data_IF_071975605877
#
_entry.id   IF_071975605877
#
_cell.length_a   1.000
_cell.length_b   1.000
_cell.length_c   1.000
_cell.angle_alpha   90.00
_cell.angle_beta   90.00
_cell.angle_gamma   90.00
#
_symmetry.space_group_name_H-M   'P 1'
#
loop_
_entity.id
_entity.type
_entity.pdbx_description
1 polymer ?
#
# COMPACT_ATOMS: atom_id res chain seq x y z
N UNK A 1 -20.05 -2.53 9.77
CA UNK A 1 -18.74 -2.13 9.70
C UNK A 1 -17.96 -2.51 8.85
N UNK A 2 -17.39 -1.30 8.77
CA UNK A 2 -16.97 -0.78 6.87
C UNK A 2 -14.85 -1.82 7.40
N UNK A 3 -15.04 -2.54 6.70
CA UNK A 3 -14.08 -3.59 6.55
C UNK A 3 -13.29 -2.58 6.08
N UNK A 4 -12.12 -2.28 6.81
CA UNK A 4 -11.06 -1.23 6.06
C UNK A 4 -9.93 -1.99 5.09
N UNK A 5 -9.50 -1.96 4.12
CA UNK A 5 -8.51 -2.39 3.29
C UNK A 5 -7.13 -2.86 3.64
N UNK A 6 -6.73 -3.93 3.34
CA UNK A 6 -5.13 -3.43 3.16
C UNK A 6 -4.53 -3.56 1.71
N UNK A 7 -3.47 -2.50 1.30
CA UNK A 7 -2.80 -1.97 0.20
C UNK A 7 -1.51 -2.61 0.27
N UNK A 8 -0.81 -3.14 -0.53
CA UNK A 8 0.48 -3.59 -0.59
C UNK A 8 1.44 -2.28 -0.38
N UNK A 9 2.68 -2.20 0.62
CA UNK A 9 3.23 -1.29 0.33
C UNK A 9 4.53 -2.26 0.07
N UNK A 10 5.43 -1.22 -0.94
CA UNK A 10 6.72 -1.80 -1.38
C UNK A 10 6.57 -2.76 -2.61
N UNK A 11 7.08 -3.72 -2.69
CA UNK A 11 7.36 -5.43 -3.44
C UNK A 11 6.35 -5.97 -2.93
N UNK A 12 6.15 -7.05 -3.19
CA UNK A 12 5.87 -8.70 -2.78
C UNK A 12 7.11 -9.35 -2.02
N UNK A 13 8.28 -8.86 -2.04
CA UNK A 13 9.07 -9.47 -1.18
C UNK A 13 9.19 -8.70 0.23
N UNK A 14 8.17 -7.79 0.16
CA UNK A 14 9.04 -6.61 1.29
C UNK A 14 7.62 -7.29 2.48
N UNK A 15 6.70 -7.73 2.14
CA UNK A 15 5.74 -8.32 2.81
C UNK A 15 5.20 -7.07 4.23
N UNK A 16 4.58 -6.50 3.03
CA UNK A 16 4.30 -5.04 4.03
C UNK A 16 2.90 -4.32 3.71
N UNK A 17 2.27 -4.56 4.71
CA UNK A 17 0.82 -4.09 3.79
C UNK A 17 0.34 -2.29 4.77
N UNK A 18 -0.34 -1.80 4.29
CA UNK A 18 -0.76 -0.28 4.60
C UNK A 18 -2.51 -0.11 4.57
N UNK A 19 -3.15 0.01 5.68
CA UNK A 19 -4.29 0.37 5.63
C UNK A 19 -4.85 1.39 4.78
N UNK A 20 -6.19 0.87 4.07
CA UNK A 20 -6.78 1.98 2.92
C UNK A 20 -6.70 3.44 3.32
N UNK A 21 -7.26 3.66 4.79
CA UNK A 21 -8.09 4.95 5.42
C UNK A 21 -6.26 5.97 5.31
N UNK A 22 -5.21 5.06 5.57
CA UNK A 22 -4.12 5.60 6.26
C UNK A 22 -4.08 6.84 5.10
N UNK A 23 -3.79 5.65 3.77
CA UNK A 23 -3.22 5.81 2.61
C UNK A 23 -4.13 7.02 2.16
N UNK A 24 -5.02 7.12 2.28
CA UNK A 24 -6.27 7.86 1.87
C UNK A 24 -6.34 9.43 2.32
N UNK A 25 -6.58 9.23 3.78
CA UNK A 25 -5.91 10.82 4.73
C UNK A 25 -4.47 11.32 4.34
N UNK A 26 -3.61 10.05 3.95
CA UNK A 26 -2.19 10.88 3.38
C UNK A 26 -1.89 11.96 1.98
N UNK A 27 -2.79 10.89 1.27
CA UNK A 27 -3.15 11.49 -0.36
C UNK A 27 -4.05 12.84 -0.58
N UNK A 28 -4.98 12.44 0.52
CA UNK A 28 -6.38 13.44 0.76
C UNK A 28 -5.47 14.49 0.97
N UNK A 29 -4.42 14.66 2.30
CA UNK A 29 -4.16 15.49 2.54
C UNK A 29 -2.69 16.37 1.17
N UNK A 30 -2.30 15.87 0.71
CA UNK A 30 -1.28 16.14 -0.46
C UNK A 30 -2.24 16.93 -1.21
N UNK A 31 -3.07 16.52 -1.63
CA UNK A 31 -4.41 16.97 -2.78
C UNK A 31 -4.87 18.39 -2.45
N UNK A 32 -4.68 18.58 -1.46
CA UNK A 32 -5.70 19.48 -0.61
C UNK A 32 -4.42 20.48 -0.89
N UNK A 33 -3.44 20.22 -0.46
CA UNK A 33 -2.27 21.33 -0.62
C UNK A 33 -2.59 22.06 -1.81
N UNK A 34 -2.99 20.92 -2.88
CA UNK A 34 -2.69 22.01 -4.68
C UNK A 34 -3.66 23.05 -4.70
N UNK A 35 -3.19 23.95 -4.72
CA UNK A 35 -4.31 25.52 -5.01
C UNK A 35 -5.03 25.23 -6.28
N UNK A 36 -6.35 25.61 -5.66
CA UNK A 36 -7.48 25.05 -6.82
C UNK A 36 -7.80 24.13 -7.24
N UNK A 37 -7.68 23.04 -6.59
CA UNK A 37 -8.32 21.59 -6.92
C UNK A 37 -8.92 21.33 -5.44
N UNK A 38 -10.45 21.10 -5.87
CA UNK A 38 -11.16 20.32 -4.69
C UNK A 38 -11.23 18.64 -4.29
N UNK A 39 -10.50 18.04 -4.20
CA UNK A 39 -10.28 16.80 -4.16
C UNK A 39 -11.50 16.06 -3.51
N UNK A 40 -11.93 14.82 -4.71
CA UNK A 40 -12.67 13.69 -3.91
C UNK A 40 -12.24 12.76 -3.38
N UNK A 41 -12.51 11.54 -2.94
CA UNK A 41 -12.13 10.85 -2.27
C UNK A 41 -11.94 9.74 -2.99
N UNK A 42 -9.93 9.36 -3.19
CA UNK A 42 -9.49 8.52 -3.90
C UNK A 42 -10.35 7.55 -4.06
N UNK A 43 -9.58 5.91 -4.51
CA UNK A 43 -10.06 4.75 -5.18
C UNK A 43 -8.98 4.31 -5.53
N UNK A 44 -8.60 2.91 -5.02
CA UNK A 44 -7.28 2.27 -5.26
C UNK A 44 -8.08 0.97 -6.07
N UNK A 45 -7.34 0.27 -6.93
CA UNK A 45 -7.25 -0.91 -7.23
C UNK A 45 -6.19 -1.28 -7.51
N UNK A 46 -5.98 -2.50 -7.97
CA UNK A 46 -4.83 -3.34 -8.58
C UNK A 46 -4.35 -3.09 -10.01
N UNK A 47 -3.53 -2.40 -10.74
CA UNK A 47 -3.17 -2.12 -12.16
C UNK A 47 -3.32 -3.81 -12.75
N UNK A 48 -4.18 -3.50 -13.71
CA UNK A 48 -4.26 -4.61 -14.45
C UNK A 48 -2.95 -5.05 -15.17
N UNK A 49 -2.54 -6.07 -15.27
CA UNK A 49 -1.05 -6.59 -15.76
C UNK A 49 -1.14 -6.48 -17.36
N UNK A 50 -0.56 -5.24 -17.74
CA UNK A 50 -1.04 -5.50 -19.18
C UNK A 50 -0.41 -6.56 -19.84
N UNK A 51 -1.19 -7.54 -20.28
CA UNK A 51 -0.57 -8.16 -20.85
C UNK A 51 0.54 -7.97 -22.07
N UNK A 52 1.44 -8.35 -22.20
CA UNK A 52 2.72 -8.38 -23.33
C UNK A 52 1.30 -8.45 -24.69
N UNK A 53 1.08 -7.13 -25.27
CA UNK A 53 1.04 -6.92 -26.35
C UNK A 53 1.03 -8.49 -27.53
N UNK A 54 0.81 -9.51 -27.27
CA UNK A 54 0.66 -10.41 -28.67
C UNK A 54 0.61 -10.04 -29.87
N UNK A 55 0.63 -8.92 -30.46
CA UNK A 55 1.16 -8.57 -31.75
C UNK A 55 1.78 -9.30 -32.32
N UNK A 56 1.75 -10.69 -33.16
CA UNK A 56 2.49 -11.24 -33.76
C UNK A 56 1.25 -12.69 -34.65
N UNK A 57 0.77 -11.82 -35.69
CA UNK A 57 0.17 -12.21 -36.76
C UNK A 57 0.84 -13.15 -36.79
N UNK A 58 0.13 -14.71 -37.04
CA UNK A 58 0.79 -15.78 -37.32
C UNK A 58 -0.17 -17.23 -37.97
N UNK A 59 -0.25 -17.43 -39.25
CA UNK A 59 -1.52 -18.27 -39.16
C UNK A 59 -1.52 -19.86 -38.92
N UNK A 60 -2.88 -20.49 -39.11
CA UNK A 60 -3.10 -21.61 -38.55
C UNK A 60 -2.28 -22.72 -39.76
N UNK A 61 -1.38 -23.34 -39.14
CA UNK A 61 -1.08 -24.16 -39.23
C UNK A 61 -0.56 -25.60 -38.56
N UNK A 62 -1.65 -26.58 -39.06
CA UNK A 62 -1.92 -27.17 -37.44
C UNK A 62 -0.55 -28.37 -37.43
N UNK A 63 -0.52 -29.32 -36.17
CA UNK A 63 0.25 -30.24 -35.64
C UNK A 63 -0.26 -30.65 -34.49
N UNK A 64 -0.21 -31.61 -34.17
CA UNK A 64 -0.99 -32.76 -32.86
C UNK A 64 0.37 -32.35 -31.86
N UNK A 65 0.23 -32.69 -30.51
CA UNK A 65 1.19 -32.73 -29.48
C UNK A 65 1.26 -33.95 -29.53
N UNK A 66 2.46 -34.71 -29.53
CA UNK A 66 2.61 -36.00 -28.54
C UNK A 66 3.08 -35.97 -27.76
N UNK A 67 2.75 -36.45 -26.51
CA UNK A 67 2.67 -36.88 -25.00
C UNK A 67 4.20 -37.48 -24.59
N UNK A 68 5.13 -36.83 -24.67
CA UNK A 68 6.20 -37.25 -24.34
C UNK A 68 6.35 -36.17 -23.11
N UNK A 69 6.80 -36.72 -21.45
CA UNK A 69 6.34 -35.99 -20.32
C UNK A 69 8.37 -35.60 -20.01
N UNK A 70 8.45 -34.85 -19.67
CA UNK A 70 10.14 -33.80 -19.49
C UNK A 70 9.89 -33.01 -18.20
N UNK A 71 10.01 -33.26 -17.28
CA UNK A 71 9.85 -32.58 -16.05
C UNK A 71 11.12 -31.97 -16.37
N UNK A 72 11.29 -30.92 -16.11
CA UNK A 72 11.78 -29.71 -15.95
C UNK A 72 12.34 -29.53 -14.56
N UNK A 73 13.69 -29.74 -14.10
CA UNK A 73 14.46 -29.19 -13.35
C UNK A 73 13.91 -28.17 -12.46
N UNK A 74 12.87 -27.67 -10.76
CA UNK A 74 12.73 -26.61 -10.96
C UNK A 74 13.92 -26.11 -10.18
N UNK A 75 13.48 -24.83 -11.24
CA UNK A 75 14.96 -23.53 -10.25
C UNK A 75 14.77 -23.66 -8.51
N UNK A 76 15.85 -24.11 -7.85
CA UNK A 76 15.50 -23.59 -6.57
C UNK A 76 15.96 -22.22 -6.18
N UNK A 77 15.01 -21.42 -6.22
CA UNK A 77 15.13 -19.87 -5.68
C UNK A 77 13.99 -19.34 -6.24
N UNK A 78 12.74 -19.82 -6.47
CA UNK A 78 11.66 -19.06 -6.53
C UNK A 78 11.46 -18.56 -4.53
N UNK A 79 11.51 -17.29 -4.49
CA UNK A 79 10.59 -17.11 -3.58
C UNK A 79 8.99 -17.36 -3.46
N UNK A 80 8.66 -18.13 -2.69
CA UNK A 80 7.60 -18.39 -2.45
C UNK A 80 6.46 -17.07 -1.91
N UNK A 81 5.21 -16.73 -2.44
CA UNK A 81 4.60 -15.91 -2.68
C UNK A 81 4.30 -14.99 -0.85
N UNK A 82 4.65 -14.35 -0.27
CA UNK A 82 4.60 -13.97 1.42
C UNK A 82 2.74 -14.05 1.04
N UNK A 83 2.00 -14.65 2.33
CA UNK A 83 1.00 -14.89 2.52
C UNK A 83 0.25 -13.47 3.06
N UNK A 84 -0.81 -13.11 2.01
CA UNK A 84 -1.34 -11.94 2.01
C UNK A 84 -2.58 -11.87 3.24
N UNK A 85 -2.77 -11.11 3.77
CA UNK A 85 -3.09 -10.57 5.18
C UNK A 85 -4.73 -10.82 4.62
N UNK A 86 -5.82 -11.01 5.94
CA UNK A 86 -7.24 -11.23 5.57
C UNK A 86 -7.18 -9.76 5.05
N UNK A 87 -8.02 -9.23 4.06
CA UNK A 87 -8.61 -8.17 3.68
C UNK A 87 -7.43 -7.20 2.99
N UNK A 88 -6.08 -7.89 2.42
CA UNK A 88 -5.20 -7.70 1.87
C UNK A 88 -5.32 -7.59 0.09
N UNK A 89 -4.98 -6.99 -0.34
CA UNK A 89 -4.55 -7.04 -1.78
C UNK A 89 -3.20 -7.98 -2.26
N UNK A 90 -4.08 -8.45 -2.96
CA UNK A 90 -2.31 -9.41 -3.52
C UNK A 90 -0.89 -7.72 -4.13
N UNK A 91 0.11 -8.66 -3.77
CA UNK A 91 1.16 -7.10 -4.22
C UNK A 91 1.66 -7.13 -5.07
N UNK A 92 0.66 -6.07 -5.95
CA UNK A 92 0.80 -5.59 -7.44
C UNK A 92 0.72 -4.31 -7.39
N UNK A 93 1.27 -3.52 -8.39
CA UNK A 93 1.59 -1.99 -8.40
C UNK A 93 -0.28 -1.39 -8.44
N UNK A 94 -0.32 -0.80 -7.70
CA UNK A 94 -1.91 0.18 -7.59
C UNK A 94 -2.16 1.59 -8.74
N UNK A 95 -3.23 0.98 -9.27
CA UNK A 95 -3.58 2.35 -10.30
C UNK A 95 -4.61 2.85 -9.10
N UNK A 96 -4.59 4.30 -8.98
CA UNK A 96 -5.63 5.30 -8.02
C UNK A 96 -6.11 6.27 -9.03
N UNK A 97 -7.28 5.91 -8.78
CA UNK A 97 -8.21 7.39 -9.11
C UNK A 97 -8.81 8.33 -8.32
N UNK A 98 -8.82 9.44 -8.43
CA UNK A 98 -9.12 10.93 -8.19
C UNK A 98 -10.24 11.57 -8.97
N UNK A 99 -11.29 11.66 -8.51
CA UNK A 99 -12.23 12.80 -8.85
C UNK A 99 -12.04 14.33 -8.39
N UNK A 100 -12.17 15.29 -8.92
CA UNK A 100 -11.72 16.39 -8.44
C UNK A 100 -12.58 17.61 -8.79
N UNK A 101 -13.03 18.38 -8.50
CA UNK A 101 -13.58 19.92 -9.06
C UNK A 101 -12.23 20.86 -9.49
N UNK A 102 -12.24 21.75 -10.13
CA UNK A 102 -11.19 23.01 -10.59
C UNK A 102 -11.67 24.05 -9.93
N UNK A 103 -10.99 25.01 -9.91
CA UNK A 103 -11.33 26.74 -9.76
C UNK A 103 -11.10 27.02 -11.21
N UNK A 104 -12.34 27.83 -11.53
CA UNK A 104 -12.44 28.41 -13.42
C UNK A 104 -11.33 29.26 -13.65
N UNK A 105 -10.67 29.52 -14.57
CA UNK A 105 -9.71 30.43 -15.04
C UNK A 105 -8.40 30.15 -15.32
N UNK A 106 -8.21 28.62 -14.26
CA UNK A 106 -7.06 28.43 -14.19
C UNK A 106 -6.92 27.37 -15.75
N UNK A 107 -6.02 26.86 -16.60
CA UNK A 107 -5.26 25.88 -17.16
C UNK A 107 -5.20 24.19 -16.41
N UNK A 108 -6.95 23.68 -17.13
CA UNK A 108 -7.34 22.51 -16.37
C UNK A 108 -5.78 21.32 -16.21
N UNK A 109 -5.10 21.49 -17.43
CA UNK A 109 -4.01 20.30 -17.71
C UNK A 109 -3.01 20.71 -16.48
N UNK A 110 -2.43 22.07 -16.19
CA UNK A 110 -1.39 22.03 -15.14
C UNK A 110 -2.14 21.93 -13.68
N UNK A 111 -3.33 22.03 -13.39
CA UNK A 111 -3.72 21.78 -12.09
C UNK A 111 -3.73 20.25 -12.37
N UNK A 112 -4.15 19.40 -13.18
CA UNK A 112 -4.11 17.93 -13.15
C UNK A 112 -2.45 17.53 -12.99
N UNK A 113 -1.44 17.79 -13.50
CA UNK A 113 0.10 17.97 -13.67
C UNK A 113 0.44 18.01 -12.20
N UNK A 114 0.05 18.97 -11.62
CA UNK A 114 0.74 19.53 -10.50
C UNK A 114 -0.42 18.29 -9.50
N UNK A 115 -1.08 18.37 -9.59
CA UNK A 115 -1.87 17.39 -8.30
C UNK A 115 -1.60 15.30 -8.67
N UNK A 116 -1.22 15.79 -10.13
CA UNK A 116 -0.80 13.77 -10.28
C UNK A 116 0.77 13.86 -9.62
N UNK A 117 1.47 15.21 -9.82
CA UNK A 117 3.08 15.11 -8.94
C UNK A 117 2.63 14.99 -7.92
N UNK A 118 2.22 15.87 -6.63
CA UNK A 118 1.84 15.74 -5.72
C UNK A 118 1.30 14.37 -5.16
N UNK A 119 0.67 14.00 -6.13
CA UNK A 119 0.01 12.61 -5.59
C UNK A 119 0.91 11.28 -5.55
N UNK A 120 1.69 11.22 -7.04
CA UNK A 120 2.95 10.00 -7.04
C UNK A 120 3.87 10.36 -6.06
N UNK A 121 4.61 11.69 -5.43
CA UNK A 121 5.61 12.14 -4.69
C UNK A 121 5.10 11.60 -2.81
N UNK A 122 3.68 11.85 -2.59
CA UNK A 122 3.19 11.47 -1.81
C UNK A 122 2.68 9.66 -1.40
N UNK A 123 2.81 9.29 -2.52
CA UNK A 123 2.28 8.09 -2.80
C UNK A 123 3.73 7.01 -2.87
N UNK A 124 4.72 6.81 -3.61
CA UNK A 124 6.04 6.48 -3.67
C UNK A 124 6.98 7.02 -2.63
N UNK A 125 7.14 8.36 -2.71
CA UNK A 125 8.15 9.43 -1.85
C UNK A 125 7.84 8.83 -0.56
N UNK A 126 6.75 9.27 0.08
CA UNK A 126 6.22 9.64 1.18
C UNK A 126 5.84 8.48 1.95
N UNK A 127 5.32 7.52 0.93
CA UNK A 127 4.69 6.03 1.71
C UNK A 127 5.42 4.85 1.97
N UNK A 128 5.36 4.96 0.25
CA UNK A 128 6.44 3.97 -0.66
C UNK A 128 5.43 2.62 -1.08
N UNK A 129 4.27 3.33 -1.36
CA UNK A 129 3.29 2.33 -2.43
C UNK A 129 3.86 2.07 -3.79
N UNK A 130 3.93 0.90 -4.15
CA UNK A 130 3.94 0.96 -5.56
C UNK A 130 2.91 1.54 -6.84
N UNK A 131 2.98 2.51 -7.50
CA UNK A 131 1.58 2.78 -8.37
C UNK A 131 2.14 2.91 -9.85
N UNK A 132 1.52 2.40 -10.74
CA UNK A 132 1.64 2.46 -11.68
C UNK A 132 0.73 3.24 -12.96
N UNK A 133 -0.11 3.78 -12.42
CA UNK A 133 -1.14 4.58 -12.81
C UNK A 133 -1.89 5.53 -11.53
N UNK A 134 -1.95 6.98 -12.02
CA UNK A 134 -2.78 7.90 -11.66
C UNK A 134 -3.86 8.48 -12.28
N UNK A 135 -5.07 8.33 -12.54
CA UNK A 135 -6.28 8.42 -13.08
C UNK A 135 -7.01 9.85 -12.54
N UNK A 136 -7.08 11.13 -12.78
CA UNK A 136 -7.52 11.97 -12.57
C UNK A 136 -8.70 12.43 -13.48
N UNK A 137 -9.82 12.73 -12.79
CA UNK A 137 -10.83 13.16 -13.69
C UNK A 137 -11.74 14.79 -13.31
N UNK A 138 -11.74 15.19 -14.04
CA UNK A 138 -12.84 16.67 -13.59
C UNK A 138 -14.13 16.31 -13.76
N UNK A 139 -14.69 16.75 -12.21
CA UNK A 139 -16.23 16.82 -12.21
C UNK A 139 -16.84 17.56 -12.30
N UNK A 140 -15.78 19.03 -12.12
CA UNK A 140 -16.71 20.43 -11.70
C UNK A 140 -15.92 21.47 -11.88
N UNK A 141 -16.32 22.54 -12.33
CA UNK A 141 -15.76 23.77 -11.94
C UNK A 141 -16.07 24.99 -10.63
N UNK A 142 -15.38 25.32 -9.90
CA UNK A 142 -15.88 26.33 -9.12
C UNK A 142 -15.33 27.46 -9.12
N UNK A 143 -16.24 28.47 -9.11
CA UNK A 143 -15.87 29.66 -9.04
C UNK A 143 -15.03 30.32 -8.06
N UNK A 144 -14.47 29.95 -6.62
CA UNK A 144 -13.83 30.13 -5.96
C UNK A 144 -12.84 29.13 -5.35
N UNK A 145 -11.86 29.21 -4.38
CA UNK A 145 -10.88 28.20 -4.10
C UNK A 145 -11.63 27.32 -2.91
N UNK A 146 -11.25 26.37 -3.60
CA UNK A 146 -12.52 25.59 -1.81
C UNK A 146 -11.78 25.99 -0.36
N UNK A 147 -12.53 26.38 1.00
CA UNK A 147 -12.15 26.21 1.77
C UNK A 147 -11.73 25.22 2.86
N UNK A 148 -10.81 24.10 3.26
CA UNK A 148 -10.97 23.06 3.70
C UNK A 148 -10.87 23.16 5.31
N UNK A 149 -11.68 22.34 5.85
CA UNK A 149 -11.77 22.23 7.53
C UNK A 149 -10.40 21.20 7.70
N UNK A 150 -9.56 21.57 8.79
CA UNK A 150 -8.80 20.74 9.24
C UNK A 150 -9.01 19.59 10.00
N UNK A 151 -8.41 18.42 9.13
CA UNK A 151 -8.17 17.16 9.18
C UNK A 151 -8.56 16.66 10.85
N UNK A 152 -9.59 16.51 11.06
CA UNK A 152 -9.44 15.74 12.53
C UNK A 152 -9.10 14.36 12.34
N UNK A 153 -8.06 14.12 13.32
CA UNK A 153 -7.69 12.63 13.51
C UNK A 153 -8.56 11.72 14.37
N UNK A 154 -8.83 10.61 13.58
CA UNK A 154 -9.31 9.95 14.15
C UNK A 154 -8.99 9.20 15.51
N UNK A 155 -9.46 8.64 16.35
CA UNK A 155 -8.89 8.21 17.58
C UNK A 155 -8.41 7.13 17.23
N UNK A 156 -6.25 6.98 17.14
CA UNK A 156 -6.01 5.91 16.65
C UNK A 156 -6.11 4.36 17.82
N UNK A 157 -6.88 3.47 17.74
CA UNK A 157 -7.10 2.41 18.59
C UNK A 157 -5.08 1.69 18.72
N UNK A 158 -5.04 2.58 20.01
CA UNK A 158 -3.57 1.76 20.38
C UNK A 158 -4.14 0.36 22.16
N UNK A 159 -3.39 -0.72 21.12
CA UNK A 159 -3.51 -1.87 22.59
C UNK A 159 -1.79 -2.11 23.27
N UNK A 160 -2.32 -1.64 24.30
CA UNK A 160 -0.37 -2.03 24.97
C UNK A 160 0.00 -3.46 24.15
N UNK A 161 1.49 -3.60 24.54
CA UNK A 161 1.73 -5.00 23.55
C UNK A 161 1.77 -5.56 24.85
N UNK A 162 1.26 -7.13 24.48
CA UNK A 162 1.72 -8.08 25.54
C UNK A 162 2.91 -7.60 25.99
N UNK A 163 3.71 -7.86 27.19
CA UNK A 163 5.09 -6.88 27.76
C UNK A 163 6.19 -8.22 27.37
N UNK A 164 5.74 -9.86 27.39
CA UNK A 164 6.76 -10.62 27.20
C UNK A 164 6.64 -11.10 25.40
N UNK A 165 6.24 -10.01 24.81
CA UNK A 165 6.63 -11.02 22.85
C UNK A 165 7.67 -10.75 22.86
N UNK A 166 8.51 -11.16 22.55
CA UNK A 166 9.56 -10.77 21.65
C UNK A 166 10.00 -10.08 20.23
N UNK A 167 8.52 -10.64 19.50
CA UNK A 167 8.51 -10.07 18.40
C UNK A 167 7.59 -8.58 18.75
N UNK A 168 6.97 -8.08 19.82
CA UNK A 168 6.19 -6.74 19.66
C UNK A 168 7.65 -5.76 20.72
N UNK A 169 8.56 -6.61 21.36
CA UNK A 169 9.41 -5.79 21.86
C UNK A 169 10.00 -5.22 20.96
N UNK A 170 10.77 -6.08 19.61
CA UNK A 170 11.76 -6.23 18.91
C UNK A 170 11.42 -4.69 17.77
N UNK A 171 9.16 -4.99 17.54
CA UNK A 171 9.11 -4.27 17.09
C UNK A 171 9.08 -2.04 17.35
N UNK A 172 9.15 -2.68 18.84
CA UNK A 172 9.10 -1.43 19.68
C UNK A 172 10.28 -0.92 19.81
N UNK A 173 11.27 -1.24 19.70
CA UNK A 173 12.84 -1.12 19.50
C UNK A 173 13.17 -0.37 17.86
N UNK A 174 12.30 -0.47 16.69
CA UNK A 174 12.13 -0.20 15.52
C UNK A 174 11.92 1.25 15.24
N UNK A 175 13.45 2.22 15.32
CA UNK A 175 13.01 3.89 15.00
C UNK A 175 11.96 4.29 14.09
N UNK A 176 10.93 4.77 14.40
CA UNK A 176 9.66 5.11 13.51
C UNK A 176 8.26 4.39 13.67
N UNK A 177 8.43 3.17 14.50
CA UNK A 177 7.25 2.86 15.01
C UNK A 177 6.78 3.51 16.30
N UNK A 178 5.49 4.50 16.15
CA UNK A 178 4.77 4.96 16.96
C UNK A 178 4.11 4.11 18.55
N UNK A 179 3.52 3.16 17.80
CA UNK A 179 3.30 2.08 18.62
C UNK A 179 2.76 0.87 18.00
N UNK A 180 2.30 0.02 18.97
CA UNK A 180 1.65 -1.58 18.32
C UNK A 180 0.00 -1.05 18.13
N UNK A 181 -0.52 -1.82 17.14
CA UNK A 181 -1.81 -1.48 17.32
C UNK A 181 -2.50 -2.71 16.69
N UNK A 182 -4.28 -2.84 17.08
CA UNK A 182 -4.99 -3.69 17.18
C UNK A 182 -6.12 -3.68 16.24
N UNK A 183 -6.24 -3.15 15.07
CA UNK A 183 -6.94 -2.58 14.09
C UNK A 183 -7.42 -3.54 13.07
N UNK A 184 -6.76 -4.49 13.17
CA UNK A 184 -6.65 -5.80 12.15
C UNK A 184 -6.90 -6.87 13.08
N UNK A 185 -6.78 -7.05 14.32
CA UNK A 185 -6.91 -8.11 14.60
C UNK A 185 -5.71 -8.80 16.17
N UNK A 186 -5.03 -7.45 16.06
CA UNK A 186 -4.07 -8.15 17.38
C UNK A 186 -2.47 -7.01 16.91
N UNK A 187 -1.90 -7.19 17.77
CA UNK A 187 -0.54 -5.82 17.55
C UNK A 187 0.14 -7.32 17.20
N UNK A 188 0.47 -8.46 17.52
CA UNK A 188 1.39 -9.13 17.62
C UNK A 188 0.42 -10.77 17.03
N UNK A 189 0.21 -11.22 15.84
CA UNK A 189 -0.35 -12.68 15.58
C UNK A 189 0.14 -13.81 15.25
N UNK A 190 0.27 -14.75 15.35
CA UNK A 190 1.33 -15.85 15.07
C UNK A 190 -0.45 -16.75 14.15
N UNK A 191 0.35 -17.56 13.53
CA UNK A 191 -0.25 -18.30 12.70
C UNK A 191 0.83 -19.35 11.87
N UNK A 192 0.19 -20.58 11.41
CA UNK A 192 0.92 -21.10 10.68
C UNK A 192 1.78 -20.97 9.74
N UNK A 193 1.16 -20.03 9.45
CA UNK A 193 1.84 -19.09 8.34
C UNK A 193 2.96 -17.85 8.85
N UNK A 194 2.90 -17.73 9.94
CA UNK A 194 4.08 -16.78 10.03
C UNK A 194 3.95 -16.07 11.42
N UNK A 195 4.55 -15.32 11.30
CA UNK A 195 3.84 -13.85 12.71
C UNK A 195 3.47 -12.62 11.85
N UNK A 196 2.51 -12.05 12.07
CA UNK A 196 1.72 -10.49 11.79
C UNK A 196 1.87 -9.59 13.00
N UNK A 197 3.20 -8.65 12.34
CA UNK A 197 3.21 -7.47 13.14
C UNK A 197 2.07 -6.22 12.77
N UNK A 198 1.20 -5.37 13.89
CA UNK A 198 0.20 -4.23 13.38
C UNK A 198 1.26 -3.43 14.06
N UNK A 199 1.38 -2.16 13.49
CA UNK A 199 2.05 -1.02 13.97
C UNK A 199 1.39 0.60 13.60
N UNK A 200 1.60 1.41 14.22
CA UNK A 200 1.32 2.90 13.58
C UNK A 200 2.98 3.38 13.42
N UNK A 201 3.36 4.30 12.33
CA UNK A 201 4.50 4.93 12.33
C UNK A 201 4.43 6.18 12.37
N UNK A 202 5.43 6.96 12.74
CA UNK A 202 5.87 8.23 13.14
C UNK A 202 5.92 9.24 11.80
N UNK A 203 5.23 10.09 12.24
CA UNK A 203 5.19 10.88 10.86
C UNK A 203 6.32 11.87 11.08
N UNK A 204 6.62 11.84 9.68
CA UNK A 204 8.38 12.01 9.23
C UNK A 204 8.95 11.12 8.39
N UNK A 205 8.66 9.44 8.64
CA UNK A 205 9.21 8.93 8.70
C UNK A 205 8.13 7.69 7.59
N UNK A 206 9.13 7.05 6.50
CA UNK A 206 8.70 6.45 5.45
C UNK A 206 7.68 5.12 5.85
N UNK A 207 6.72 4.29 6.27
CA UNK A 207 6.36 3.17 6.33
C UNK A 207 6.66 1.99 5.74
N UNK A 208 7.00 2.31 4.63
CA UNK A 208 8.13 1.08 4.10
C UNK A 208 9.40 1.01 4.83
N UNK A 209 10.37 2.27 4.63
CA UNK A 209 11.53 1.85 5.64
C UNK A 209 10.90 1.22 6.74
N UNK A 210 10.15 1.83 7.12
CA UNK A 210 9.90 1.30 8.81
C UNK A 210 9.67 -0.09 8.93
N UNK A 211 8.45 -0.76 7.97
CA UNK A 211 8.27 -1.93 7.73
C UNK A 211 9.24 -2.87 7.28
N UNK A 212 10.38 -2.34 6.48
CA UNK A 212 11.46 -3.23 6.45
C UNK A 212 12.38 -3.37 7.50
N UNK A 213 12.91 -2.62 7.89
CA UNK A 213 13.26 -2.85 9.59
C UNK A 213 12.67 -3.47 10.72
N UNK A 214 11.62 -3.06 10.49
CA UNK A 214 10.62 -3.90 11.60
C UNK A 214 10.59 -5.37 10.92
N UNK A 215 10.81 -5.75 9.77
CA UNK A 215 10.24 -7.20 9.77
C UNK A 215 11.54 -7.78 10.09
N UNK A 216 13.21 -7.09 9.50
CA UNK A 216 14.34 -7.55 9.52
C UNK A 216 14.38 -7.94 11.42
N UNK A 217 13.79 -6.82 12.25
CA UNK A 217 14.49 -6.62 13.83
C UNK A 217 13.27 -8.16 13.99
N UNK A 218 11.90 -7.91 13.75
CA UNK A 218 10.69 -9.23 14.09
C UNK A 218 11.23 -10.52 14.05
N UNK A 219 12.08 -11.00 12.28
CA UNK A 219 12.67 -12.17 12.14
C UNK A 219 13.76 -12.16 12.75
N UNK A 220 14.51 -11.67 13.43
CA UNK A 220 15.74 -12.00 14.16
C UNK A 220 15.11 -12.43 16.09
N UNK A 221 14.00 -11.55 16.08
CA UNK A 221 13.35 -12.03 17.14
C UNK A 221 13.37 -13.14 17.13
N UNK A 222 12.04 -13.84 16.40
CA UNK A 222 11.29 -15.24 16.12
C UNK A 222 12.16 -16.01 15.17
N UNK A 223 12.98 -17.00 15.38
CA UNK A 223 13.98 -17.47 14.44
C UNK A 223 12.90 -18.45 14.21
N UNK A 224 11.91 -18.80 14.93
CA UNK A 224 11.07 -19.72 14.15
C UNK A 224 9.96 -19.73 13.08
N UNK A 225 9.55 -18.08 13.29
CA UNK A 225 8.54 -17.85 12.03
C UNK A 225 8.92 -18.17 10.54
N UNK A 226 8.21 -18.75 9.76
CA UNK A 226 9.07 -19.36 8.74
C UNK A 226 8.69 -17.74 7.55
N UNK A 227 7.42 -16.77 8.15
CA UNK A 227 7.15 -15.69 7.18
C UNK A 227 6.86 -14.28 8.69
N UNK A 228 7.34 -13.07 8.27
CA UNK A 228 6.63 -12.12 8.81
C UNK A 228 6.39 -11.15 7.72
N UNK A 229 4.72 -10.69 8.68
CA UNK A 229 3.83 -9.77 7.35
C UNK A 229 3.74 -8.40 8.62
N UNK A 230 3.79 -7.15 7.78
CA UNK A 230 4.30 -6.02 8.95
C UNK A 230 2.84 -5.68 7.54
N UNK A 231 1.66 -5.20 9.01
CA UNK A 231 0.55 -4.31 8.71
C UNK A 231 1.20 -2.91 9.11
N UNK A 232 0.86 -1.96 8.47
CA UNK A 232 1.02 -0.34 8.88
C UNK A 232 -0.51 0.17 8.98
N UNK A 233 -0.72 0.23 10.72
CA UNK A 233 -2.33 0.78 10.18
C UNK A 233 -2.57 2.13 10.53
N UNK A 234 -1.92 2.93 10.83
CA UNK A 234 -1.82 4.83 10.59
C UNK A 234 -0.30 4.92 11.22
N UNK A 235 -0.62 6.52 10.56
CA UNK A 235 1.18 6.79 10.55
C UNK A 235 0.44 8.57 11.30
N UNK A 236 1.34 9.04 12.40
CA UNK A 236 0.88 10.05 13.65
C UNK A 236 1.96 10.42 13.30
#
# INVERSE_FOLDING_TARGET
>A
MMTDRLLPLGEAADGAWIAERTVRATLMAAARGVRGVAPERPRFRLAEGRAPDSDAGGSPGGAAPDPSGGEAPGSPGGDAPLPVPPGGLPPAPLRITLDFAAVAGRPLRELADRLRTALLETAEGSLGLSVAEVDLRVTDLLDAPPEFAAPTEPPGGTSPPAPDDPAALAALAVPGVAALTDAFGGPVTRTAAGVRVEVAVTSGHRPLDVARALRTAVTAAAPGATTVTVVVSDVR
#
